data_IF_478978591142
#
_entry.id   IF_478978591142
#
_cell.length_a   1.000
_cell.length_b   1.000
_cell.length_c   1.000
_cell.angle_alpha   90.00
_cell.angle_beta   90.00
_cell.angle_gamma   90.00
#
_symmetry.space_group_name_H-M   'P 1'
#
loop_
_entity.id
_entity.type
_entity.pdbx_description
1 polymer ?
#
# COMPACT_ATOMS: atom_id res chain seq x y z
N UNK A 1 -27.98 18.46 -0.06
CA UNK A 1 -26.99 17.79 0.52
C UNK A 1 -25.53 17.79 -0.09
N UNK A 2 -24.63 19.06 0.67
CA UNK A 2 -23.64 19.01 0.08
C UNK A 2 -22.10 17.34 0.04
N UNK A 3 -22.08 17.59 -1.32
CA UNK A 3 -20.96 16.51 -1.48
C UNK A 3 -19.78 16.66 -0.85
N UNK A 4 -19.51 15.27 0.13
CA UNK A 4 -18.35 15.43 1.35
C UNK A 4 -17.35 14.76 0.25
N UNK A 5 -16.25 16.34 0.43
CA UNK A 5 -15.22 16.38 -0.27
C UNK A 5 -13.93 15.88 0.87
N UNK A 6 -13.00 15.09 -0.11
CA UNK A 6 -11.86 14.53 1.19
C UNK A 6 -11.20 15.33 2.02
N UNK A 7 -11.35 17.12 1.70
CA UNK A 7 -10.77 17.88 2.32
C UNK A 7 -11.68 18.41 3.75
N UNK A 8 -12.75 17.76 4.13
CA UNK A 8 -12.98 17.57 5.28
C UNK A 8 -12.98 16.76 6.34
N UNK A 9 -12.45 15.76 5.91
CA UNK A 9 -12.17 14.07 6.89
C UNK A 9 -10.87 14.36 6.91
N UNK A 10 -10.44 15.89 8.06
CA UNK A 10 -8.97 15.83 9.06
C UNK A 10 -8.93 14.97 9.76
N UNK A 11 -7.14 14.30 9.56
CA UNK A 11 -6.78 13.08 9.71
C UNK A 11 -7.22 11.99 9.36
N UNK A 12 -8.14 11.57 8.51
CA UNK A 12 -8.48 10.25 7.79
C UNK A 12 -7.15 10.07 6.62
N UNK A 13 -6.93 11.03 6.28
CA UNK A 13 -6.40 10.77 4.71
C UNK A 13 -4.55 10.72 5.41
N UNK A 14 -4.61 10.68 6.66
CA UNK A 14 -3.04 10.75 7.43
C UNK A 14 -2.45 9.22 7.77
N UNK A 15 -3.79 8.18 8.14
CA UNK A 15 -3.50 6.74 8.68
C UNK A 15 -3.76 6.10 7.52
N UNK A 16 -4.07 6.11 6.38
CA UNK A 16 -3.24 5.27 5.23
C UNK A 16 -2.27 5.77 4.51
N UNK A 17 -1.42 4.00 4.63
CA UNK A 17 0.06 4.31 3.97
C UNK A 17 0.27 4.21 2.30
N UNK A 18 0.70 4.48 1.72
CA UNK A 18 0.73 4.48 -0.03
C UNK A 18 -0.31 5.13 -0.50
N UNK A 19 -0.64 6.60 0.19
CA UNK A 19 -1.83 7.25 -0.86
C UNK A 19 -1.69 7.28 -2.23
N UNK A 20 -0.67 7.82 -2.50
CA UNK A 20 -0.03 7.82 -3.80
C UNK A 20 0.91 6.24 -4.63
N UNK A 21 0.80 5.29 -4.10
CA UNK A 21 1.52 4.17 -4.49
C UNK A 21 -0.18 3.35 -5.19
N UNK A 22 -0.92 3.36 -3.99
CA UNK A 22 -2.44 3.19 -4.03
C UNK A 22 -3.05 3.37 -5.64
N UNK A 23 -2.74 4.26 -6.49
CA UNK A 23 -3.47 4.58 -7.03
C UNK A 23 -3.12 3.97 -8.58
N UNK A 24 -4.31 4.07 -9.24
CA UNK A 24 -3.88 2.66 -10.71
C UNK A 24 -2.75 3.07 -11.15
N UNK A 25 -2.15 3.69 -11.46
CA UNK A 25 -1.26 4.04 -12.39
C UNK A 25 0.29 2.98 -11.74
N UNK A 26 -0.18 2.98 -10.37
CA UNK A 26 1.02 1.81 -9.98
C UNK A 26 0.63 0.47 -9.67
N UNK A 27 -0.65 0.18 -10.20
CA UNK A 27 -1.54 -1.55 -10.40
C UNK A 27 -1.56 -1.71 -11.71
N UNK A 28 -0.96 -3.09 -11.61
CA UNK A 28 -0.96 -3.94 -12.65
C UNK A 28 -2.21 -5.02 -12.45
N UNK A 29 -3.06 -5.02 -13.03
CA UNK A 29 -4.67 -5.85 -13.51
C UNK A 29 -4.12 -6.96 -14.18
N UNK A 30 -4.04 -8.33 -13.92
CA UNK A 30 -4.11 -9.42 -14.62
C UNK A 30 -5.26 -10.06 -14.54
N UNK A 31 -6.31 -10.20 -15.64
CA UNK A 31 -7.47 -11.04 -15.76
C UNK A 31 -7.77 -12.32 -16.58
N UNK A 32 -8.25 -13.21 -16.28
CA UNK A 32 -8.56 -14.06 -16.74
C UNK A 32 -10.23 -14.61 -16.92
N UNK A 33 -10.59 -15.57 -17.39
CA UNK A 33 -12.41 -16.08 -17.68
C UNK A 33 -11.95 -16.35 -16.13
N UNK A 34 -12.02 -16.86 -14.98
CA UNK A 34 -12.17 -17.51 -13.96
C UNK A 34 -11.51 -16.77 -12.55
N UNK A 35 -10.47 -15.73 -13.33
CA UNK A 35 -9.77 -14.92 -11.92
C UNK A 35 -9.61 -13.48 -12.15
N UNK A 36 -9.30 -12.85 -11.05
CA UNK A 36 -8.96 -11.43 -11.23
C UNK A 36 -7.74 -11.32 -10.48
N UNK A 37 -6.22 -10.50 -10.35
CA UNK A 37 -5.77 -9.79 -9.93
C UNK A 37 -5.07 -8.69 -9.71
N UNK A 38 -5.13 -8.34 -8.68
CA UNK A 38 -4.17 -6.42 -8.54
C UNK A 38 -3.05 -6.54 -7.80
N UNK A 39 -1.95 -6.21 -8.72
CA UNK A 39 -0.72 -6.46 -7.99
C UNK A 39 -0.20 -4.78 -8.26
N UNK A 40 1.08 -4.41 -7.46
CA UNK A 40 1.41 -3.43 -7.52
C UNK A 40 2.74 -3.63 -9.08
N UNK A 41 3.06 -2.40 -10.05
CA UNK A 41 4.33 -2.86 -10.62
C UNK A 41 5.65 -2.81 -9.84
N UNK A 42 6.34 -3.35 -10.60
CA UNK A 42 7.51 -3.54 -9.38
C UNK A 42 8.31 -3.29 -8.90
N UNK A 43 8.39 -2.01 -8.94
CA UNK A 43 9.56 -1.19 -8.44
C UNK A 43 8.60 -0.89 -7.07
N UNK A 44 7.61 -0.68 -7.14
CA UNK A 44 6.31 -0.17 -5.91
C UNK A 44 5.82 -1.48 -4.94
N UNK A 45 5.87 -2.41 -5.67
CA UNK A 45 5.92 -3.72 -5.02
C UNK A 45 6.81 -4.20 -3.89
N UNK A 46 7.99 -4.00 -4.40
CA UNK A 46 8.48 -4.04 -3.51
C UNK A 46 8.84 -3.40 -2.15
N UNK A 47 8.27 -1.92 -2.34
CA UNK A 47 8.29 -1.09 -0.67
C UNK A 47 6.74 -1.56 -0.16
N UNK A 48 5.83 -1.86 -0.96
CA UNK A 48 4.77 -2.38 -0.07
C UNK A 48 5.03 -3.55 0.47
N UNK A 49 5.69 -4.53 0.10
CA UNK A 49 6.19 -5.96 0.98
C UNK A 49 6.75 -5.40 1.89
N UNK A 50 7.93 -4.67 1.93
CA UNK A 50 8.79 -4.06 2.76
C UNK A 50 7.96 -3.85 4.40
N UNK A 51 7.05 -3.13 4.12
CA UNK A 51 6.08 -2.72 5.03
C UNK A 51 5.05 -3.27 5.31
N UNK A 52 4.23 -4.40 4.28
CA UNK A 52 3.34 -5.25 4.82
C UNK A 52 4.32 -6.06 6.02
N UNK A 53 5.00 -6.66 5.43
CA UNK A 53 6.01 -7.86 6.15
C UNK A 53 6.96 -7.42 6.77
N UNK A 54 7.46 -6.28 7.40
CA UNK A 54 8.35 -5.57 8.22
C UNK A 54 9.49 -6.06 7.72
N UNK A 55 10.02 -5.90 6.56
CA UNK A 55 11.06 -6.13 5.98
C UNK A 55 12.08 -5.26 6.49
N UNK A 56 13.82 -5.36 5.97
CA UNK A 56 14.51 -4.11 6.15
C UNK A 56 14.65 -3.65 4.36
N UNK A 57 14.55 -2.26 4.57
CA UNK A 57 14.75 -1.92 3.47
C UNK A 57 15.86 -0.11 4.01
N UNK A 58 16.37 -0.14 2.58
CA UNK A 58 16.95 1.42 2.33
C UNK A 58 16.57 2.53 2.32
N UNK A 59 16.56 3.41 3.16
CA UNK A 59 15.54 4.96 3.64
C UNK A 59 15.99 5.73 2.52
N UNK A 60 16.99 5.55 1.39
CA UNK A 60 17.64 6.33 0.40
C UNK A 60 18.53 5.65 0.15
N UNK A 61 19.07 5.78 -1.22
CA UNK A 61 19.87 5.24 -2.18
C UNK A 61 21.57 4.62 -1.77
N UNK A 62 21.40 5.63 -0.68
CA UNK A 62 23.17 5.63 0.31
C UNK A 62 22.78 5.64 1.56
N UNK A 63 21.54 5.74 2.57
CA UNK A 63 21.44 5.48 3.39
C UNK A 63 20.79 4.37 4.15
N UNK A 64 20.85 4.68 5.30
CA UNK A 64 20.76 3.64 6.19
C UNK A 64 19.69 2.35 6.00
N UNK A 65 20.22 1.17 6.79
CA UNK A 65 19.21 0.21 6.39
C UNK A 65 17.68 -0.14 7.90
N UNK A 66 17.13 0.18 7.51
CA UNK A 66 16.25 0.03 8.63
C UNK A 66 14.88 -0.83 8.48
N UNK A 67 14.52 -1.89 9.73
CA UNK A 67 13.48 -2.57 10.01
C UNK A 67 12.13 -2.03 10.17
N UNK A 68 11.46 -1.86 9.06
CA UNK A 68 10.40 -1.59 9.16
C UNK A 68 9.29 -2.17 9.89
N UNK A 69 8.46 -1.93 10.95
CA UNK A 69 7.50 -2.66 11.95
C UNK A 69 6.27 -3.31 10.76
N UNK A 70 6.21 -4.80 11.11
CA UNK A 70 5.33 -5.68 10.14
C UNK A 70 3.68 -5.05 10.27
N UNK A 71 2.40 -4.70 9.38
CA UNK A 71 1.60 -4.04 9.40
C UNK A 71 0.95 -5.09 8.94
N UNK A 72 -0.03 -5.94 10.15
CA UNK A 72 -0.97 -6.80 9.71
C UNK A 72 -2.38 -6.78 9.44
N UNK A 73 -2.79 -7.39 8.32
CA UNK A 73 -4.10 -6.52 8.02
C UNK A 73 -4.95 -7.61 9.38
N UNK A 74 -5.78 -6.53 9.92
CA UNK A 74 -7.00 -7.00 10.67
C UNK A 74 -8.08 -7.29 10.00
N UNK A 75 -9.01 -8.31 10.67
CA UNK A 75 -9.92 -9.04 9.82
C UNK A 75 -9.84 -9.67 8.66
N UNK A 76 -8.56 -10.07 7.77
CA UNK A 76 -8.39 -10.77 6.66
C UNK A 76 -7.52 -12.49 7.39
N UNK A 77 -7.59 -12.85 8.66
CA UNK A 77 -6.99 -13.81 8.95
C UNK A 77 -9.07 -14.64 9.08
N UNK A 78 -8.92 -15.18 8.47
CA UNK A 78 -9.89 -16.04 8.59
C UNK A 78 -10.06 -16.96 10.19
N UNK A 79 -10.87 -16.44 11.07
CA UNK A 79 -12.18 -16.92 11.42
C UNK A 79 -13.31 -16.26 10.84
#
# INVERSE_FOLDING_TARGET
>A
PRKVTARSKKGRIKRQMFAKLRTTKYLKTAASADSASVQFESKVQRIARVHHYGLRDRVSRKGPEVRYAERRLLGLNGE
#
